data_IF_649370794931
#
_entry.id   IF_649370794931
#
_cell.length_a   1.000
_cell.length_b   1.000
_cell.length_c   1.000
_cell.angle_alpha   90.00
_cell.angle_beta   90.00
_cell.angle_gamma   90.00
#
_symmetry.space_group_name_H-M   'P 1'
#
loop_
_entity.id
_entity.type
_entity.pdbx_description
1 polymer ?
#
# COMPACT_ATOMS: atom_id res chain seq x y z
N UNK A 1 12.87 25.76 -36.50
CA UNK A 1 12.12 26.14 -37.70
C UNK A 1 12.36 27.57 -37.14
N UNK A 2 12.24 28.57 -38.25
CA UNK A 2 13.00 30.22 -38.02
C UNK A 2 11.37 30.72 -38.14
N UNK A 3 10.86 32.33 -37.72
CA UNK A 3 9.67 32.42 -37.57
C UNK A 3 9.95 33.56 -38.71
N UNK A 4 9.03 33.61 -39.62
CA UNK A 4 9.08 34.48 -41.04
C UNK A 4 8.57 35.93 -40.35
N UNK A 5 8.54 37.06 -40.91
CA UNK A 5 7.79 38.68 -40.38
C UNK A 5 6.41 38.21 -40.77
N UNK A 6 5.82 39.02 -39.33
CA UNK A 6 4.15 39.24 -39.49
C UNK A 6 3.85 40.58 -40.83
N UNK A 7 3.40 39.58 -41.39
CA UNK A 7 2.69 39.94 -42.62
C UNK A 7 1.67 41.14 -41.91
N UNK A 8 1.56 42.36 -43.09
CA UNK A 8 0.38 43.03 -42.54
C UNK A 8 -1.28 42.75 -41.85
N UNK A 9 -1.20 41.97 -43.00
CA UNK A 9 -2.92 41.60 -42.70
C UNK A 9 -3.18 40.81 -41.29
N UNK A 10 -1.88 39.45 -40.90
CA UNK A 10 -2.20 38.91 -39.71
C UNK A 10 -1.85 40.15 -38.29
N UNK A 11 -0.92 41.39 -38.51
CA UNK A 11 -0.75 42.07 -37.37
C UNK A 11 -2.35 43.11 -37.24
N UNK A 12 -2.62 43.21 -38.32
CA UNK A 12 -4.07 43.55 -37.91
C UNK A 12 -5.03 42.83 -37.58
N UNK A 13 -5.07 41.33 -37.70
CA UNK A 13 -5.70 40.55 -37.27
C UNK A 13 -5.58 40.47 -35.05
N UNK A 14 -4.65 40.44 -35.27
CA UNK A 14 -3.63 40.21 -34.05
C UNK A 14 -4.10 41.32 -33.00
N UNK A 15 -4.01 42.15 -33.46
CA UNK A 15 -4.79 43.67 -33.16
C UNK A 15 -6.19 43.77 -32.64
N UNK A 16 -6.91 42.71 -33.11
CA UNK A 16 -8.32 42.67 -33.29
C UNK A 16 -8.50 41.63 -32.32
N UNK A 17 -7.81 40.83 -31.90
CA UNK A 17 -8.29 39.56 -30.73
C UNK A 17 -8.20 40.04 -29.14
N UNK A 18 -8.92 39.21 -28.13
CA UNK A 18 -9.44 39.99 -27.38
C UNK A 18 -8.13 40.42 -26.76
N UNK A 19 -8.21 41.54 -25.49
CA UNK A 19 -6.53 41.32 -24.80
C UNK A 19 -6.67 40.66 -23.52
N UNK A 20 -7.54 40.04 -23.21
CA UNK A 20 -7.64 38.48 -22.09
C UNK A 20 -6.68 37.40 -22.92
N UNK A 21 -7.28 37.33 -24.18
CA UNK A 21 -6.63 36.23 -24.72
C UNK A 21 -5.18 36.26 -25.24
N UNK A 22 -4.96 37.49 -25.69
CA UNK A 22 -3.33 37.92 -25.77
C UNK A 22 -2.67 38.33 -24.41
N UNK A 23 -3.37 38.44 -23.20
CA UNK A 23 -2.94 38.49 -21.85
C UNK A 23 -2.17 36.58 -21.65
N UNK A 24 -3.56 35.94 -21.86
CA UNK A 24 -3.23 34.62 -21.47
C UNK A 24 -2.19 33.54 -22.72
N UNK A 25 -2.34 33.97 -23.97
CA UNK A 25 -1.01 33.44 -24.47
C UNK A 25 0.14 33.97 -24.19
N UNK A 26 0.54 35.19 -23.91
CA UNK A 26 1.87 36.09 -23.40
C UNK A 26 2.22 35.38 -22.08
N UNK A 27 1.24 34.88 -20.78
CA UNK A 27 1.95 34.35 -19.87
C UNK A 27 2.07 32.82 -19.66
N UNK A 28 1.85 32.02 -20.88
CA UNK A 28 2.18 30.66 -20.87
C UNK A 28 3.85 30.71 -21.31
N UNK A 29 4.49 31.75 -21.66
CA UNK A 29 5.72 32.05 -21.73
C UNK A 29 6.89 32.28 -20.58
N UNK A 30 5.89 32.29 -19.62
CA UNK A 30 6.25 33.13 -18.34
C UNK A 30 6.76 32.60 -17.17
N UNK A 31 6.80 30.94 -17.13
CA UNK A 31 7.13 30.10 -15.86
C UNK A 31 8.00 29.55 -16.24
N UNK A 32 9.47 29.83 -17.44
CA UNK A 32 10.72 29.23 -17.27
C UNK A 32 11.45 29.99 -18.07
N UNK A 33 11.12 30.63 -19.41
CA UNK A 33 11.97 31.26 -20.17
C UNK A 33 11.64 32.71 -19.95
N UNK A 34 10.35 33.08 -19.68
CA UNK A 34 9.62 34.59 -20.37
C UNK A 34 10.29 35.45 -18.76
N UNK A 35 10.71 34.89 -17.87
CA UNK A 35 11.53 35.97 -16.79
C UNK A 35 13.12 36.67 -17.58
N UNK A 36 13.58 35.69 -18.45
CA UNK A 36 14.77 36.49 -19.14
C UNK A 36 14.36 37.42 -20.23
N UNK A 37 13.42 36.69 -20.59
CA UNK A 37 12.89 37.94 -21.82
C UNK A 37 12.01 38.75 -21.54
N UNK A 38 11.35 38.67 -20.59
CA UNK A 38 10.68 39.74 -19.99
C UNK A 38 11.09 41.02 -19.55
N UNK A 39 12.96 40.55 -19.10
CA UNK A 39 13.59 41.23 -18.29
C UNK A 39 14.49 42.10 -19.36
N UNK A 40 14.96 41.47 -20.37
CA UNK A 40 15.79 41.54 -21.36
C UNK A 40 15.31 42.71 -22.29
N UNK A 41 14.52 42.25 -23.37
CA UNK A 41 13.54 42.78 -24.80
C UNK A 41 12.23 43.60 -24.24
N UNK A 42 11.79 43.40 -23.36
CA UNK A 42 10.30 44.12 -23.08
C UNK A 42 10.46 45.41 -22.14
N UNK A 43 11.65 45.40 -21.22
CA UNK A 43 11.63 46.47 -20.38
C UNK A 43 12.76 47.50 -21.41
N UNK A 44 12.66 48.99 -20.92
CA UNK A 44 13.54 49.63 -21.49
C UNK A 44 15.06 49.59 -20.64
N UNK A 45 16.30 49.67 -20.78
CA UNK A 45 17.33 49.15 -19.98
C UNK A 45 17.43 49.94 -19.27
N UNK A 46 17.11 51.34 -19.20
CA UNK A 46 16.94 52.37 -17.41
C UNK A 46 15.51 53.03 -17.84
N UNK A 47 14.66 51.77 -16.67
CA UNK A 47 13.62 53.03 -16.02
C UNK A 47 13.85 53.71 -15.05
N UNK A 48 14.75 55.07 -14.37
CA UNK A 48 15.26 55.11 -13.51
C UNK A 48 14.28 55.18 -12.64
N UNK A 49 15.02 54.05 -11.52
CA UNK A 49 14.26 53.61 -10.07
C UNK A 49 13.73 52.01 -9.58
N UNK A 50 14.43 51.55 -11.31
CA UNK A 50 14.34 50.20 -10.74
C UNK A 50 15.47 49.07 -11.12
N UNK A 51 16.16 48.46 -10.28
CA UNK A 51 17.13 47.58 -10.07
C UNK A 51 16.85 46.60 -11.41
N UNK A 52 18.01 46.52 -12.26
CA UNK A 52 17.78 45.78 -13.30
C UNK A 52 17.28 43.81 -12.98
N UNK A 53 16.50 43.47 -13.52
CA UNK A 53 15.98 41.83 -13.21
C UNK A 53 14.79 42.07 -12.16
N UNK A 54 14.34 43.21 -11.42
CA UNK A 54 13.35 42.93 -10.61
C UNK A 54 11.84 44.38 -10.40
N UNK A 55 11.73 43.81 -12.56
CA UNK A 55 10.58 44.29 -12.34
C UNK A 55 9.43 43.61 -12.59
N UNK A 56 8.48 44.09 -12.07
CA UNK A 56 7.04 42.66 -12.03
C UNK A 56 6.33 42.70 -13.46
N UNK A 57 6.49 41.30 -14.10
CA UNK A 57 5.75 40.90 -14.73
C UNK A 57 4.97 41.58 -15.81
N UNK A 58 3.68 41.30 -14.45
CA UNK A 58 2.64 41.95 -14.53
C UNK A 58 1.93 43.30 -15.28
N UNK A 59 2.95 44.15 -15.22
CA UNK A 59 2.41 45.41 -15.58
C UNK A 59 3.21 45.49 -16.97
N UNK A 60 3.54 45.02 -17.70
CA UNK A 60 4.84 44.57 -19.20
C UNK A 60 3.88 44.40 -19.76
N UNK A 61 2.88 43.32 -19.98
CA UNK A 61 2.17 42.62 -20.90
C UNK A 61 1.62 43.58 -21.20
N UNK A 62 0.34 44.21 -20.54
CA UNK A 62 -0.66 45.17 -20.85
C UNK A 62 -0.22 46.29 -21.63
N UNK A 63 1.25 46.84 -21.27
CA UNK A 63 1.85 48.12 -22.36
C UNK A 63 2.42 47.36 -23.61
N UNK A 64 2.92 46.42 -23.61
CA UNK A 64 2.93 45.94 -25.16
C UNK A 64 1.88 45.58 -25.70
N UNK A 65 0.51 45.06 -25.41
CA UNK A 65 -0.66 45.21 -26.08
C UNK A 65 -1.13 46.31 -26.14
N UNK A 66 -1.18 47.22 -25.33
CA UNK A 66 -1.57 48.87 -25.94
C UNK A 66 -0.86 49.49 -26.73
N UNK A 67 0.74 49.16 -26.83
CA UNK A 67 1.67 49.88 -27.72
C UNK A 67 1.17 48.88 -29.30
N UNK A 68 1.09 47.64 -29.11
CA UNK A 68 0.68 47.38 -30.83
C UNK A 68 -0.49 47.57 -31.25
N UNK A 69 -1.72 48.17 -29.81
CA UNK A 69 -2.91 48.67 -30.30
C UNK A 69 -2.61 49.71 -30.86
N UNK A 70 -2.12 50.89 -30.18
CA UNK A 70 -1.88 52.15 -30.35
C UNK A 70 -1.61 52.78 -31.35
N UNK A 71 -0.72 51.84 -32.04
CA UNK A 71 0.26 52.48 -33.33
C UNK A 71 -0.06 51.96 -34.17
N UNK A 72 -1.23 51.38 -34.78
CA UNK A 72 -1.69 50.90 -36.03
C UNK A 72 -1.90 51.88 -37.14
N UNK A 73 -1.75 53.83 -36.73
CA UNK A 73 -0.66 54.53 -37.56
C UNK A 73 0.31 53.88 -38.30
N UNK A 74 0.55 53.59 -39.55
CA UNK A 74 1.92 53.17 -40.49
C UNK A 74 3.13 53.94 -40.50
N UNK A 75 4.02 53.84 -39.70
CA UNK A 75 4.97 54.40 -39.67
C UNK A 75 6.18 53.37 -39.40
N UNK A 76 7.04 53.68 -40.29
CA UNK A 76 8.29 52.62 -39.75
C UNK A 76 9.00 52.35 -38.47
N UNK A 77 8.17 52.76 -37.36
CA UNK A 77 8.47 52.67 -35.94
C UNK A 77 7.63 51.41 -35.13
N UNK A 78 6.85 50.66 -36.21
CA UNK A 78 5.98 49.40 -35.72
C UNK A 78 7.01 48.06 -36.36
N UNK A 79 8.44 48.29 -36.73
CA UNK A 79 8.67 46.75 -36.98
C UNK A 79 9.53 46.77 -36.11
N UNK A 80 10.11 47.36 -35.28
CA UNK A 80 10.81 46.95 -33.78
C UNK A 80 9.75 46.18 -32.90
N UNK A 81 8.35 46.70 -32.72
CA UNK A 81 7.14 46.39 -31.76
C UNK A 81 7.19 44.72 -32.03
N UNK A 82 6.53 44.62 -33.77
CA UNK A 82 6.48 43.35 -33.68
C UNK A 82 7.55 42.65 -34.32
N UNK A 83 8.16 42.85 -34.15
CA UNK A 83 10.12 42.31 -33.93
C UNK A 83 10.11 41.47 -32.52
N UNK A 84 9.52 42.32 -31.65
CA UNK A 84 9.29 41.72 -30.14
C UNK A 84 8.15 40.85 -30.02
N UNK A 85 7.49 41.12 -30.53
CA UNK A 85 6.25 39.92 -30.84
C UNK A 85 6.42 38.94 -31.24
N UNK A 86 7.39 38.60 -32.49
CA UNK A 86 7.84 37.66 -32.69
C UNK A 86 8.81 36.91 -31.86
N UNK A 87 9.53 37.67 -31.28
CA UNK A 87 10.76 37.35 -30.12
C UNK A 87 9.75 36.52 -29.24
N UNK A 88 8.70 37.21 -28.47
CA UNK A 88 7.79 36.55 -27.62
C UNK A 88 7.12 35.09 -28.25
N UNK A 89 6.77 35.44 -29.52
CA UNK A 89 6.53 33.89 -30.08
C UNK A 89 7.30 33.14 -30.36
N UNK A 90 8.66 33.38 -30.50
CA UNK A 90 9.57 32.03 -30.88
C UNK A 90 9.60 31.56 -29.32
N UNK A 91 9.98 32.55 -28.15
CA UNK A 91 10.11 32.14 -26.73
C UNK A 91 8.91 31.28 -26.00
N UNK A 92 7.32 31.57 -26.35
CA UNK A 92 5.99 30.68 -26.36
C UNK A 92 5.79 29.06 -27.10
N UNK A 93 6.74 29.03 -28.40
CA UNK A 93 7.07 27.54 -28.81
C UNK A 93 8.47 26.93 -28.07
N UNK A 94 9.30 27.58 -27.84
CA UNK A 94 10.85 27.06 -27.08
C UNK A 94 9.75 26.49 -25.60
N UNK A 95 9.28 27.04 -25.11
CA UNK A 95 8.69 26.20 -23.48
C UNK A 95 7.27 25.47 -23.69
N UNK A 96 7.04 25.15 -24.85
CA UNK A 96 6.37 24.10 -25.03
C UNK A 96 7.56 22.46 -25.99
N UNK A 97 7.47 22.22 -24.86
CA UNK A 97 8.87 21.35 -25.12
C UNK A 97 9.03 20.36 -26.18
N UNK A 98 7.62 19.43 -26.46
CA UNK A 98 7.03 18.70 -27.42
C UNK A 98 6.91 19.56 -29.02
N UNK A 99 5.88 20.80 -28.79
CA UNK A 99 6.28 20.94 -29.72
C UNK A 99 7.23 22.04 -30.33
N UNK A 100 8.05 22.64 -29.25
CA UNK A 100 9.75 22.95 -30.06
C UNK A 100 10.54 21.86 -30.62
N UNK A 101 10.25 20.63 -29.59
CA UNK A 101 11.49 19.13 -30.38
C UNK A 101 10.84 19.07 -31.88
N UNK A 102 9.37 19.00 -32.06
CA UNK A 102 9.17 18.87 -33.49
C UNK A 102 9.64 20.12 -34.70
N UNK A 103 9.36 20.74 -34.05
CA UNK A 103 10.00 22.19 -34.85
C UNK A 103 11.17 22.68 -35.28
N UNK A 104 12.18 21.66 -34.03
CA UNK A 104 13.24 21.68 -34.58
C UNK A 104 14.27 20.72 -35.66
N UNK A 105 13.18 19.59 -35.39
CA UNK A 105 13.52 18.77 -36.66
C UNK A 105 13.27 19.22 -38.00
N UNK A 106 12.39 20.53 -38.12
CA UNK A 106 11.51 20.81 -39.40
C UNK A 106 12.16 21.73 -39.56
N UNK A 107 12.74 21.58 -41.17
CA UNK A 107 13.46 22.36 -41.30
C UNK A 107 13.19 23.13 -42.46
N UNK A 108 12.69 24.52 -42.15
CA UNK A 108 12.29 25.93 -42.66
C UNK A 108 13.09 26.70 -43.78
N UNK A 109 14.47 26.10 -43.47
CA UNK A 109 15.64 26.84 -44.61
C UNK A 109 15.37 27.55 -45.82
N UNK A 110 15.32 26.14 -46.96
CA UNK A 110 14.50 26.91 -47.92
C UNK A 110 13.63 28.14 -48.42
N UNK A 111 13.00 28.84 -46.93
CA UNK A 111 12.01 29.79 -47.30
C UNK A 111 12.22 31.17 -46.94
N UNK A 112 13.92 30.99 -46.53
CA UNK A 112 14.85 32.40 -46.23
C UNK A 112 16.11 32.19 -47.53
N UNK A 113 16.16 33.11 -48.30
CA UNK A 113 17.26 33.35 -49.13
C UNK A 113 18.78 33.56 -48.33
N UNK A 114 19.95 33.17 -49.04
CA UNK A 114 21.32 33.36 -48.28
C UNK A 114 21.62 34.81 -47.66
N UNK A 115 20.84 35.67 -47.90
CA UNK A 115 20.72 36.92 -47.86
C UNK A 115 19.39 37.64 -46.70
N UNK A 116 18.24 36.61 -46.55
CA UNK A 116 17.09 37.04 -45.78
C UNK A 116 16.61 38.03 -46.73
N UNK A 117 16.80 38.48 -48.03
CA UNK A 117 16.19 39.51 -48.73
C UNK A 117 14.81 39.08 -49.70
N UNK A 118 14.88 37.31 -49.78
CA UNK A 118 13.63 37.16 -49.95
C UNK A 118 13.45 35.86 -49.10
N UNK A 119 12.08 36.36 -48.37
CA UNK A 119 11.35 35.29 -47.87
C UNK A 119 10.19 34.77 -48.30
N UNK A 120 10.19 33.57 -48.57
CA UNK A 120 8.72 33.02 -48.57
C UNK A 120 7.39 33.49 -48.00
N UNK A 121 6.03 33.54 -48.63
CA UNK A 121 4.98 34.19 -48.33
C UNK A 121 4.66 33.37 -46.48
N UNK A 122 4.08 34.03 -46.80
CA UNK A 122 2.96 33.16 -45.43
C UNK A 122 2.62 32.48 -46.01
N UNK A 123 1.72 30.71 -45.18
CA UNK A 123 1.61 29.67 -45.89
C UNK A 123 1.80 29.61 -47.06
N UNK A 124 2.99 29.34 -47.23
CA UNK A 124 4.25 28.69 -48.13
C UNK A 124 3.98 27.06 -48.27
N UNK A 125 4.66 25.99 -49.29
CA UNK A 125 4.34 24.53 -49.29
C UNK A 125 4.94 24.22 -47.81
N UNK A 126 6.38 24.75 -47.59
CA UNK A 126 6.97 24.21 -46.39
C UNK A 126 6.00 24.85 -45.48
N UNK A 127 5.30 26.31 -44.96
CA UNK A 127 4.39 26.23 -43.73
C UNK A 127 3.12 25.17 -43.80
N UNK A 128 2.59 24.44 -44.75
CA UNK A 128 1.57 23.64 -45.07
C UNK A 128 2.53 22.56 -44.65
N UNK A 129 3.30 21.66 -44.93
CA UNK A 129 4.30 21.00 -44.25
C UNK A 129 4.31 20.82 -43.00
N UNK A 130 5.00 21.75 -42.38
CA UNK A 130 4.65 22.03 -41.08
C UNK A 130 3.33 21.21 -40.61
N UNK A 131 2.46 21.64 -40.73
CA UNK A 131 1.03 21.69 -39.89
C UNK A 131 0.85 20.03 -40.27
N UNK A 132 1.02 19.50 -41.70
CA UNK A 132 1.10 18.44 -41.67
C UNK A 132 2.11 17.20 -41.13
N UNK A 133 3.40 18.09 -40.43
CA UNK A 133 4.06 17.12 -39.49
C UNK A 133 3.51 17.21 -37.92
N UNK A 134 2.93 18.69 -37.82
CA UNK A 134 1.73 18.36 -35.97
C UNK A 134 0.86 17.57 -36.46
N UNK A 135 0.33 17.56 -37.24
CA UNK A 135 -1.04 16.31 -37.20
C UNK A 135 -0.67 15.21 -37.31
N UNK A 136 0.52 14.36 -37.93
CA UNK A 136 1.04 13.62 -37.57
C UNK A 136 1.64 13.24 -36.05
N UNK A 137 2.26 13.76 -35.42
CA UNK A 137 2.58 14.02 -34.48
C UNK A 137 1.43 13.96 -33.31
N UNK A 138 0.50 14.61 -33.49
CA UNK A 138 -0.76 15.06 -32.99
C UNK A 138 -1.56 13.33 -32.97
N UNK A 139 -1.70 12.93 -34.03
CA UNK A 139 -2.23 11.66 -34.27
C UNK A 139 -1.20 10.59 -33.43
N UNK A 140 0.70 10.83 -33.20
CA UNK A 140 0.99 9.75 -31.93
C UNK A 140 0.86 10.52 -30.95
N UNK A 141 0.44 11.00 -30.35
CA UNK A 141 0.10 11.35 -28.91
C UNK A 141 0.61 12.39 -28.42
N UNK A 142 1.75 12.95 -29.42
CA UNK A 142 3.04 13.94 -28.85
C UNK A 142 2.42 15.29 -28.49
N UNK A 143 1.66 15.93 -29.71
CA UNK A 143 1.18 17.23 -29.36
C UNK A 143 -0.58 17.45 -29.75
N UNK A 144 -1.32 18.54 -29.00
CA UNK A 144 -2.58 18.39 -28.96
C UNK A 144 -2.77 19.41 -30.11
N UNK A 145 -4.15 19.57 -30.19
CA UNK A 145 -4.87 20.18 -31.22
C UNK A 145 -4.87 22.14 -30.55
N UNK A 146 -5.30 22.04 -29.10
CA UNK A 146 -4.87 23.17 -28.87
C UNK A 146 -4.07 24.33 -28.65
N UNK A 147 -2.65 23.14 -28.53
CA UNK A 147 -1.34 23.39 -29.17
C UNK A 147 -0.66 24.54 -30.59
N UNK A 148 -1.02 23.22 -31.58
CA UNK A 148 -0.99 23.47 -32.95
C UNK A 148 -2.37 24.86 -32.99
N UNK A 149 -3.46 24.98 -32.93
CA UNK A 149 -4.07 26.11 -32.92
C UNK A 149 -3.57 27.45 -32.66
N UNK A 150 -2.82 27.42 -31.45
CA UNK A 150 -2.44 28.74 -30.70
C UNK A 150 -0.78 29.00 -31.72
N UNK A 151 -0.17 28.18 -31.80
CA UNK A 151 0.81 27.95 -33.40
C UNK A 151 0.64 28.68 -34.06
N UNK A 152 -0.73 28.11 -34.57
CA UNK A 152 -1.20 28.87 -35.97
C UNK A 152 -1.84 30.51 -35.75
N UNK A 153 -2.90 30.46 -34.66
CA UNK A 153 -3.44 31.38 -34.07
C UNK A 153 -2.34 32.78 -34.41
N UNK A 154 -1.53 32.73 -33.25
CA UNK A 154 -0.50 33.35 -32.79
C UNK A 154 0.78 33.74 -33.46
N UNK A 155 1.23 32.93 -34.60
CA UNK A 155 2.32 32.82 -35.52
C UNK A 155 2.12 33.83 -36.84
N UNK A 156 3.12 33.72 -37.65
CA UNK A 156 3.19 34.78 -38.57
C UNK A 156 2.15 34.51 -39.80
N UNK A 157 1.42 33.23 -40.01
CA UNK A 157 0.43 32.60 -41.05
C UNK A 157 -1.04 33.61 -41.09
N UNK A 158 -1.24 33.19 -42.29
CA UNK A 158 -2.60 34.40 -42.63
C UNK A 158 -3.74 33.32 -41.97
N UNK A 159 -4.59 33.70 -42.81
CA UNK A 159 -6.04 32.53 -42.77
C UNK A 159 -6.32 31.71 -43.87
N UNK A 160 -6.17 30.66 -43.60
CA UNK A 160 -6.09 29.44 -44.36
C UNK A 160 -7.33 28.22 -44.23
N UNK A 161 -8.06 27.63 -45.16
CA UNK A 161 -8.82 27.06 -44.83
C UNK A 161 -7.79 25.20 -45.00
N UNK A 162 -6.91 25.47 -45.64
CA UNK A 162 -6.16 24.11 -45.94
C UNK A 162 -5.33 23.57 -44.19
N UNK A 163 -4.97 24.88 -43.58
CA UNK A 163 -4.30 24.53 -42.71
C UNK A 163 -5.45 24.49 -41.52
N UNK A 164 -6.24 25.29 -41.27
CA UNK A 164 -7.64 24.93 -40.39
C UNK A 164 -8.23 23.43 -40.56
N UNK A 165 -8.05 22.65 -41.69
CA UNK A 165 -8.78 21.32 -41.98
C UNK A 165 -8.18 21.15 -41.52
N UNK A 166 -6.46 20.69 -41.47
CA UNK A 166 -5.33 20.13 -40.47
C UNK A 166 -5.55 20.15 -39.21
N UNK A 167 -5.87 20.98 -38.40
CA UNK A 167 -5.72 21.23 -37.61
C UNK A 167 -7.03 20.94 -36.49
N UNK A 168 -8.40 20.68 -37.39
CA UNK A 168 -9.58 20.05 -37.14
C UNK A 168 -9.06 18.71 -36.96
N UNK A 169 -8.45 18.01 -37.72
CA UNK A 169 -8.24 16.49 -37.96
C UNK A 169 -7.25 16.22 -36.82
N UNK A 170 -6.52 17.18 -36.23
CA UNK A 170 -5.74 17.03 -34.69
C UNK A 170 -6.61 16.35 -33.56
N UNK A 171 -5.87 15.68 -32.84
CA UNK A 171 -6.95 15.28 -31.41
C UNK A 171 -6.36 15.88 -30.47
N UNK A 172 -7.50 16.37 -29.58
CA UNK A 172 -7.44 17.13 -28.45
C UNK A 172 -7.06 16.96 -27.50
N UNK A 173 -6.02 17.65 -26.35
CA UNK A 173 -5.61 17.37 -25.12
C UNK A 173 -6.04 15.94 -24.70
N UNK A 174 -7.51 16.17 -24.10
CA UNK A 174 -8.31 14.81 -23.16
C UNK A 174 -8.37 13.63 -23.57
N UNK A 175 -8.27 13.63 -25.32
CA UNK A 175 -7.85 12.08 -26.30
C UNK A 175 -6.96 11.69 -26.34
N UNK A 176 -5.70 12.49 -26.01
CA UNK A 176 -4.16 12.37 -25.81
C UNK A 176 -4.36 11.24 -24.91
N UNK A 177 -4.69 12.20 -23.51
CA UNK A 177 -4.82 11.60 -22.36
C UNK A 177 -5.33 10.35 -22.36
N UNK A 178 -6.60 10.05 -22.53
CA UNK A 178 -7.26 8.85 -22.46
C UNK A 178 -6.41 7.62 -23.56
N UNK A 179 -5.89 8.20 -24.47
CA UNK A 179 -4.76 7.03 -25.23
C UNK A 179 -3.99 7.11 -24.53
N UNK A 180 -3.03 7.73 -23.74
CA UNK A 180 -1.97 7.36 -22.61
C UNK A 180 -2.29 6.54 -21.89
N UNK A 181 -3.13 6.77 -20.97
CA UNK A 181 -3.80 6.31 -19.71
C UNK A 181 -4.34 4.83 -20.42
N UNK A 182 -4.49 4.33 -21.58
CA UNK A 182 -4.77 3.21 -22.29
C UNK A 182 -3.78 2.35 -22.12
N UNK A 183 -2.80 2.96 -22.98
CA UNK A 183 -1.18 2.40 -23.30
C UNK A 183 -0.37 1.72 -21.74
N UNK A 184 -0.62 2.34 -21.07
CA UNK A 184 -0.26 1.81 -19.43
C UNK A 184 -1.12 0.36 -18.80
N UNK A 185 -2.55 0.32 -19.71
CA UNK A 185 -3.11 -0.72 -18.95
C UNK A 185 -2.68 -1.82 -19.42
N UNK A 186 -2.12 -2.66 -20.07
CA UNK A 186 -1.18 -3.99 -20.33
C UNK A 186 -0.15 -4.60 -19.51
N UNK A 187 0.12 -3.36 -18.93
CA UNK A 187 1.66 -3.34 -17.92
C UNK A 187 0.98 -3.65 -16.51
N UNK A 188 -0.27 -2.61 -16.47
CA UNK A 188 -0.73 -2.81 -15.10
C UNK A 188 -1.29 -4.52 -15.15
N UNK A 189 -2.23 -4.97 -16.39
CA UNK A 189 -2.77 -6.30 -16.33
C UNK A 189 -1.21 -7.38 -15.84
N UNK A 190 -0.64 -7.15 -16.33
CA UNK A 190 0.44 -8.28 -16.43
C UNK A 190 0.93 -8.28 -14.54
N UNK A 191 1.12 -6.88 -14.29
CA UNK A 191 1.70 -7.02 -12.71
C UNK A 191 0.44 -7.48 -12.26
N UNK A 192 -0.73 -7.56 -12.33
CA UNK A 192 -2.15 -8.42 -11.49
C UNK A 192 -1.99 -9.52 -11.82
N UNK A 193 -1.58 -10.07 -12.71
CA UNK A 193 -1.72 -11.40 -13.12
C UNK A 193 -0.09 -12.25 -12.58
N UNK A 194 0.80 -11.47 -12.61
CA UNK A 194 2.10 -11.68 -11.60
C UNK A 194 1.52 -11.87 -10.19
N UNK A 195 1.22 -10.50 -9.58
CA UNK A 195 0.55 -10.56 -8.12
C UNK A 195 -0.39 -12.19 -7.84
N UNK A 196 -1.43 -12.25 -8.87
CA UNK A 196 -2.41 -13.43 -8.49
C UNK A 196 -2.01 -14.67 -8.48
N UNK A 197 -0.56 -15.31 -9.52
CA UNK A 197 -0.10 -16.39 -9.54
C UNK A 197 0.88 -16.29 -8.19
N UNK A 198 1.84 -15.43 -7.70
CA UNK A 198 2.34 -15.36 -6.26
C UNK A 198 0.97 -15.91 -5.20
N UNK A 199 0.45 -15.19 -5.22
CA UNK A 199 -0.92 -15.48 -3.96
C UNK A 199 -1.55 -16.85 -4.23
N UNK A 200 -1.59 -17.35 -5.51
CA UNK A 200 -2.04 -19.29 -5.65
C UNK A 200 -0.86 -20.08 -5.24
N UNK A 201 0.44 -19.69 -5.59
CA UNK A 201 1.10 -20.12 -4.84
C UNK A 201 1.54 -20.59 -3.54
N UNK A 202 1.46 -19.09 -2.54
CA UNK A 202 1.55 -19.05 -1.30
C UNK A 202 0.01 -20.18 -0.85
N UNK A 203 -0.78 -19.88 -1.67
CA UNK A 203 -2.20 -20.65 -1.15
C UNK A 203 -2.19 -22.39 -1.41
N UNK A 204 -1.63 -22.92 -2.35
CA UNK A 204 -1.09 -23.83 -2.28
C UNK A 204 -0.31 -24.49 -1.30
N UNK A 205 0.76 -23.29 -0.77
CA UNK A 205 1.64 -23.70 0.14
C UNK A 205 1.06 -24.02 2.03
N UNK A 206 0.46 -22.90 1.85
CA UNK A 206 -0.41 -23.05 2.82
C UNK A 206 -1.52 -24.01 2.91
N UNK A 207 -1.99 -24.60 1.78
CA UNK A 207 -3.18 -26.24 1.74
C UNK A 207 -2.50 -27.13 2.08
N UNK A 208 -0.96 -27.50 1.86
CA UNK A 208 0.05 -28.59 1.89
C UNK A 208 -0.01 -28.67 3.86
N UNK A 209 0.24 -27.47 4.15
CA UNK A 209 0.60 -27.50 5.40
C UNK A 209 -0.13 -27.59 6.82
N UNK A 210 -1.51 -27.20 5.69
CA UNK A 210 -2.89 -27.87 6.61
C UNK A 210 -2.79 -29.21 6.61
N UNK A 211 -2.59 -29.76 5.38
CA UNK A 211 -3.08 -31.17 5.73
C UNK A 211 -1.85 -31.98 6.57
N UNK A 212 -0.68 -31.72 6.34
CA UNK A 212 0.11 -31.81 7.54
C UNK A 212 -0.39 -32.05 8.64
N UNK A 213 -0.33 -30.98 9.27
CA UNK A 213 -1.32 -29.83 10.44
C UNK A 213 -2.50 -31.16 11.25
N UNK A 214 -3.22 -31.64 9.81
CA UNK A 214 -4.57 -32.57 10.29
C UNK A 214 -4.27 -33.92 10.59
N UNK A 215 -2.65 -34.66 9.56
CA UNK A 215 -2.47 -35.91 10.06
C UNK A 215 -1.69 -35.90 11.07
N UNK A 216 -1.33 -34.71 11.90
CA UNK A 216 -0.28 -34.83 13.00
C UNK A 216 -1.13 -34.50 13.80
N UNK A 217 -2.46 -33.68 14.11
CA UNK A 217 -3.38 -34.36 15.28
C UNK A 217 -3.92 -35.40 15.02
N UNK A 218 -4.63 -36.22 13.82
CA UNK A 218 -4.54 -37.57 14.32
C UNK A 218 -3.67 -38.64 15.03
N UNK A 219 -2.65 -38.54 14.51
CA UNK A 219 -1.52 -38.99 15.00
C UNK A 219 -1.82 -38.73 17.09
N UNK A 220 -1.82 -37.28 17.17
CA UNK A 220 -1.51 -36.86 18.49
C UNK A 220 -2.85 -37.72 18.97
N UNK A 221 -3.97 -37.49 18.63
CA UNK A 221 -5.75 -38.39 18.96
C UNK A 221 -5.40 -39.96 19.10
N UNK A 222 -4.87 -40.54 18.34
CA UNK A 222 -4.47 -42.20 18.13
C UNK A 222 -3.08 -42.28 19.54
N UNK A 223 -2.54 -41.68 19.94
CA UNK A 223 -1.75 -41.64 20.85
C UNK A 223 -2.06 -41.84 22.11
N UNK A 224 -3.02 -40.81 22.27
CA UNK A 224 -3.93 -39.95 23.69
C UNK A 224 -4.62 -41.06 24.07
N UNK A 225 -5.61 -42.07 22.74
CA UNK A 225 -6.19 -42.98 23.37
C UNK A 225 -5.82 -44.11 23.80
N UNK A 226 -4.52 -44.71 23.24
CA UNK A 226 -3.62 -45.37 23.67
C UNK A 226 -3.38 -45.54 24.85
N UNK A 227 -2.62 -43.88 24.89
CA UNK A 227 -2.31 -43.93 26.60
C UNK A 227 -3.36 -44.03 27.44
N UNK A 228 -3.96 -43.63 27.09
CA UNK A 228 -5.86 -43.55 28.07
C UNK A 228 -5.92 -45.00 28.56
N UNK A 229 -5.90 -46.15 27.07
CA UNK A 229 -6.34 -46.96 27.46
C UNK A 229 -5.20 -47.86 28.77
N UNK A 230 -3.81 -47.45 28.17
CA UNK A 230 -2.80 -48.22 29.06
C UNK A 230 -2.85 -47.97 30.28
N UNK A 231 -3.19 -46.62 30.43
CA UNK A 231 -3.46 -46.08 32.06
C UNK A 231 -4.55 -46.51 32.75
N UNK A 232 -5.69 -47.27 31.52
CA UNK A 232 -7.09 -47.33 32.63
C UNK A 232 -6.33 -48.76 32.68
N UNK A 233 -6.10 -50.03 31.95
CA UNK A 233 -5.10 -51.45 31.93
C UNK A 233 -4.63 -51.27 33.10
N UNK A 234 -2.87 -50.09 33.81
CA UNK A 234 -2.46 -50.09 34.70
C UNK A 234 -3.54 -50.25 36.18
N UNK A 235 -4.23 -49.16 35.95
CA UNK A 235 -5.13 -48.75 36.79
C UNK A 235 -5.77 -49.75 37.79
N UNK A 236 -6.33 -50.71 36.60
CA UNK A 236 -6.96 -51.91 36.96
C UNK A 236 -6.00 -53.21 37.26
N UNK A 237 -5.18 -53.20 36.70
CA UNK A 237 -3.71 -53.96 37.07
C UNK A 237 -3.97 -53.73 38.79
N UNK A 238 -3.11 -52.56 38.89
CA UNK A 238 -2.88 -51.96 40.42
C UNK A 238 -3.70 -52.34 41.50
N UNK A 239 -5.27 -52.13 41.07
CA UNK A 239 -6.20 -52.32 42.21
C UNK A 239 -6.30 -53.36 42.25
N UNK A 240 -6.75 -54.57 41.60
CA UNK A 240 -6.50 -55.49 41.25
C UNK A 240 -5.57 -56.33 42.22
N UNK A 241 -3.92 -55.81 41.98
CA UNK A 241 -3.15 -56.12 43.24
C UNK A 241 -3.55 -55.89 44.70
N UNK A 242 -3.66 -54.48 44.82
CA UNK A 242 -4.27 -53.93 46.45
C UNK A 242 -5.20 -54.73 46.51
N UNK A 243 -6.36 -55.29 45.82
CA UNK A 243 -7.13 -55.67 46.77
C UNK A 243 -7.05 -57.25 46.90
N UNK A 244 -6.00 -57.81 46.16
CA UNK A 244 -5.37 -59.40 46.28
C UNK A 244 -4.58 -59.08 47.82
N UNK A 245 -3.82 -57.65 48.60
CA UNK A 245 -2.66 -57.61 49.73
C UNK A 245 -4.10 -57.26 50.37
N UNK A 246 -4.95 -56.43 50.74
CA UNK A 246 -5.85 -55.97 51.32
C UNK A 246 -6.36 -57.32 52.08
N UNK A 247 -7.27 -58.28 50.86
CA UNK A 247 -7.88 -59.00 51.33
C UNK A 247 -6.76 -60.71 52.33
N UNK A 248 -5.86 -60.98 51.27
CA UNK A 248 -4.97 -61.46 51.77
C UNK A 248 -4.02 -60.97 53.72
N UNK A 249 -4.18 -59.74 53.97
CA UNK A 249 -3.92 -58.82 55.33
C UNK A 249 -5.52 -59.51 55.96
N UNK A 250 -6.31 -58.88 55.30
CA UNK A 250 -7.41 -59.09 56.74
C UNK A 250 -7.57 -60.26 56.49
N UNK A 251 -7.76 -61.41 55.70
CA UNK A 251 -7.70 -62.74 56.04
C UNK A 251 -6.98 -63.44 57.37
N UNK A 252 -5.84 -62.95 57.21
CA UNK A 252 -4.55 -63.08 58.22
C UNK A 252 -4.73 -62.48 59.85
N UNK A 253 -5.53 -61.26 59.67
CA UNK A 253 -5.99 -60.65 60.86
C UNK A 253 -7.09 -60.99 61.33
N UNK A 254 -8.09 -61.81 60.59
CA UNK A 254 -9.25 -62.43 61.02
C UNK A 254 -9.15 -63.58 61.37
N UNK A 255 -8.29 -64.34 61.54
CA UNK A 255 -7.44 -66.06 61.46
C UNK A 255 -6.80 -65.44 63.39
N UNK A 256 -6.02 -64.45 63.25
CA UNK A 256 -5.51 -64.09 64.95
C UNK A 256 -6.39 -63.17 66.19
N UNK A 257 -7.77 -62.78 65.36
CA UNK A 257 -9.07 -62.13 66.43
C UNK A 257 -9.41 -63.76 66.75
N UNK A 258 -9.69 -64.36 65.64
CA UNK A 258 -10.30 -65.14 66.26
C UNK A 258 -9.05 -66.33 67.43
N UNK A 259 -8.23 -66.47 66.85
CA UNK A 259 -7.46 -67.42 67.75
C UNK A 259 -6.95 -66.50 69.39
N UNK A 260 -6.91 -65.10 69.23
CA UNK A 260 -7.31 -64.45 70.54
C UNK A 260 -8.50 -64.85 70.89
N UNK A 261 -9.68 -64.63 70.57
CA UNK A 261 -10.84 -64.99 71.03
C UNK A 261 -10.77 -66.41 72.06
N UNK A 262 -10.87 -67.73 70.85
CA UNK A 262 -10.37 -68.60 71.57
C UNK A 262 -9.22 -69.12 73.09
N UNK A 263 -8.23 -68.46 72.98
CA UNK A 263 -7.43 -67.72 74.10
C UNK A 263 -8.18 -66.91 75.31
N UNK A 264 -9.07 -65.90 74.85
CA UNK A 264 -9.69 -65.25 76.18
C UNK A 264 -10.63 -66.24 76.89
N UNK A 265 -11.33 -67.08 75.90
CA UNK A 265 -12.54 -68.18 76.29
C UNK A 265 -11.62 -69.21 77.43
N UNK A 266 -10.61 -69.32 76.54
CA UNK A 266 -10.01 -70.15 78.06
C UNK A 266 -9.13 -69.67 78.95
N UNK A 267 -8.36 -68.30 79.11
CA UNK A 267 -7.92 -67.48 80.25
C UNK A 267 -9.77 -67.53 81.42
N UNK A 268 -10.51 -66.98 80.58
CA UNK A 268 -11.78 -66.93 81.64
C UNK A 268 -12.14 -68.24 82.28
N UNK A 269 -12.55 -69.79 81.47
CA UNK A 269 -12.77 -70.69 82.34
C UNK A 269 -11.80 -70.95 83.18
N UNK A 270 -10.02 -70.61 82.76
CA UNK A 270 -9.69 -70.74 84.04
C UNK A 270 -9.26 -69.98 85.32
N UNK A 271 -10.17 -68.56 85.03
CA UNK A 271 -10.28 -67.49 86.16
C UNK A 271 -10.99 -68.25 86.72
N UNK A 272 -12.93 -69.00 86.15
CA UNK A 272 -14.13 -69.85 87.14
C UNK A 272 -13.03 -70.73 88.20
N UNK A 273 -12.39 -71.48 87.86
CA UNK A 273 -11.89 -72.64 88.73
C UNK A 273 -10.79 -72.25 89.18
N UNK A 274 -10.27 -71.10 89.06
CA UNK A 274 -9.35 -70.27 90.36
C UNK A 274 -10.42 -69.70 91.19
N UNK A 275 -11.43 -69.27 90.93
CA UNK A 275 -12.65 -68.45 91.97
C UNK A 275 -13.29 -69.72 92.51
N UNK A 276 -13.67 -70.94 92.19
CA UNK A 276 -14.09 -72.16 92.64
C UNK A 276 -13.18 -72.73 93.08
N UNK A 277 -11.89 -72.98 93.33
CA UNK A 277 -10.84 -73.28 93.98
C UNK A 277 -10.85 -72.22 95.22
N UNK A 278 -11.08 -71.26 95.12
CA UNK A 278 -10.57 -70.30 96.60
C UNK A 278 -11.93 -70.64 97.23
N UNK A 279 -12.85 -70.90 96.61
CA UNK A 279 -14.55 -71.08 97.71
C UNK A 279 -14.14 -72.21 97.88
N UNK A 280 -13.58 -73.66 97.30
CA UNK A 280 -13.12 -74.87 98.03
C UNK A 280 -12.28 -75.02 99.26
N UNK A 281 -11.49 -73.71 99.30
CA UNK A 281 -9.93 -73.79 100.17
C UNK A 281 -10.64 -72.87 101.38
N UNK A 282 -11.76 -72.12 101.11
CA UNK A 282 -12.42 -70.89 102.26
C UNK A 282 -13.16 -72.33 103.05
N UNK A 283 -13.75 -73.30 102.69
CA UNK A 283 -14.60 -74.14 102.77
C UNK A 283 -13.87 -75.35 103.89
N UNK A 284 -12.53 -75.91 103.39
CA UNK A 284 -11.48 -76.56 103.75
C UNK A 284 -11.25 -75.87 104.72
N UNK A 285 -10.75 -74.60 105.09
CA UNK A 285 -10.15 -73.94 106.41
C UNK A 285 -11.21 -73.89 107.06
N UNK A 286 -12.62 -73.88 107.14
CA UNK A 286 -13.67 -73.37 107.83
C UNK A 286 -13.59 -74.72 108.44
N UNK A 287 -13.25 -75.98 107.83
CA UNK A 287 -13.61 -77.62 108.21
C UNK A 287 -12.01 -77.59 109.26
N UNK A 288 -11.08 -77.07 109.08
CA UNK A 288 -9.75 -77.41 109.54
C UNK A 288 -9.90 -76.47 111.02
N UNK A 289 -10.70 -75.29 111.10
CA UNK A 289 -10.79 -74.25 112.16
C UNK A 289 -11.51 -75.01 113.34
N UNK A 290 -13.14 -75.57 112.76
CA UNK A 290 -13.93 -76.56 113.45
C UNK A 290 -13.54 -78.01 113.96
N UNK A 291 -12.64 -78.70 113.20
CA UNK A 291 -11.83 -79.93 113.47
C UNK A 291 -10.90 -79.01 114.89
N UNK A 292 -10.20 -78.28 114.65
CA UNK A 292 -9.60 -77.56 116.16
C UNK A 292 -10.34 -77.25 117.27
N UNK A 293 -11.37 -76.53 117.22
CA UNK A 293 -11.87 -76.17 117.89
C UNK A 293 -13.13 -77.33 118.57
N UNK A 294 -13.20 -78.52 118.12
CA UNK A 294 -13.69 -79.92 118.12
C UNK A 294 -12.24 -80.39 118.96
N UNK A 295 -11.16 -80.35 118.56
CA UNK A 295 -10.14 -81.01 119.09
C UNK A 295 -10.07 -80.33 120.82
N UNK A 296 -10.03 -78.83 120.61
CA UNK A 296 -9.87 -78.50 122.22
C UNK A 296 -10.76 -78.66 122.49
N UNK A 297 -12.39 -78.64 122.42
CA UNK A 297 -13.36 -79.53 123.47
C UNK A 297 -12.59 -81.17 124.06
N UNK A 298 -12.09 -82.09 122.70
CA UNK A 298 -11.82 -83.02 123.84
C UNK A 298 -10.54 -83.02 125.04
N UNK A 299 -10.15 -82.31 124.72
CA UNK A 299 -8.65 -81.74 125.44
C UNK A 299 -8.93 -81.41 127.05
N UNK A 300 -10.43 -81.04 126.99
CA UNK A 300 -10.52 -80.21 127.86
C UNK A 300 -12.31 -81.12 128.97
N UNK A 301 -12.30 -82.17 128.31
CA UNK A 301 -13.37 -82.85 129.17
C UNK A 301 -12.51 -84.16 129.49
#
# INVERSE_FOLDING_TARGET
MEAKPYPEAKRRDLVKKNKEDFIAFLEEVTEQAGRQFIQQELLPSSVNGFRPGHAQPTLTVPRLINNLKRKQELTNSNSAIWNKFKIAWTAWVESHCELNKLLHEFDNSPDFDENRKCIAPPNSELDLQCFKTLLEASRNNQIDKETIRRFYEYGYFLPSNEIETLIEKALPQAEIERQQQLEVLPDRVNELAGAINSLNLRIAEIASTDKTTQKLNRKITEVTKSFESELSKMKSNFNSRINRLINSRLAKVEESVTSLETQLLAAEFINDMEKKIGQLDQRLQKHIESIEVQREGINKA
#
